data_IF_371910035296
#
_entry.id   IF_371910035296
#
_cell.length_a   1.000
_cell.length_b   1.000
_cell.length_c   1.000
_cell.angle_alpha   90.00
_cell.angle_beta   90.00
_cell.angle_gamma   90.00
#
_symmetry.space_group_name_H-M   'P 1'
#
loop_
_entity.id
_entity.type
_entity.pdbx_description
1 polymer ?
#
# COMPACT_ATOMS: atom_id res chain seq x y z
N UNK A 1 13.31 -25.35 2.22
CA UNK A 1 11.57 -26.01 2.22
C UNK A 1 10.73 -24.71 2.11
N UNK A 2 10.98 -24.00 3.13
CA UNK A 2 9.83 -22.59 3.72
C UNK A 2 10.37 -21.30 2.36
N UNK A 3 11.51 -21.37 2.04
CA UNK A 3 12.54 -20.69 0.98
C UNK A 3 11.68 -21.09 -0.77
N UNK A 4 11.57 -22.57 -1.10
CA UNK A 4 10.70 -22.49 -1.89
C UNK A 4 9.24 -22.75 -1.84
N UNK A 5 8.76 -22.58 -0.57
CA UNK A 5 7.29 -22.42 -0.51
C UNK A 5 6.70 -20.91 -0.75
N UNK A 6 8.18 -19.90 -0.65
CA UNK A 6 7.25 -18.69 -0.45
C UNK A 6 7.84 -18.16 -1.87
N UNK A 7 8.33 -18.74 -2.42
CA UNK A 7 8.96 -18.53 -4.00
C UNK A 7 7.89 -18.95 -4.79
N UNK A 8 7.17 -20.21 -4.62
CA UNK A 8 6.21 -20.64 -5.44
C UNK A 8 4.66 -19.93 -4.85
N UNK A 9 4.39 -19.37 -3.89
CA UNK A 9 3.71 -18.34 -3.32
C UNK A 9 3.52 -17.30 -4.27
N UNK A 10 4.57 -16.63 -4.03
CA UNK A 10 5.13 -14.81 -5.12
C UNK A 10 4.73 -15.40 -6.48
N UNK A 11 5.03 -16.65 -7.47
CA UNK A 11 4.18 -16.82 -8.01
C UNK A 11 2.72 -17.07 -8.51
N UNK A 12 1.52 -17.03 -7.55
CA UNK A 12 0.38 -16.94 -7.45
C UNK A 12 -0.28 -16.14 -8.00
N UNK A 13 -1.18 -15.62 -8.34
CA UNK A 13 -1.92 -14.62 -9.25
C UNK A 13 -2.93 -13.95 -8.04
N UNK A 14 -1.99 -13.70 -6.64
CA UNK A 14 -2.99 -13.06 -5.76
C UNK A 14 -2.12 -11.77 -5.20
N UNK A 15 -3.28 -10.92 -4.75
CA UNK A 15 -3.00 -10.06 -4.05
C UNK A 15 -2.45 -10.47 -2.69
N UNK A 16 -1.41 -10.21 -2.48
CA UNK A 16 -0.59 -10.38 -0.89
C UNK A 16 -1.01 -8.99 -0.12
N UNK A 17 -1.41 -9.36 1.07
CA UNK A 17 -1.70 -8.28 2.07
C UNK A 17 -1.95 -8.83 3.90
N UNK A 18 -2.47 -7.81 4.58
CA UNK A 18 -2.74 -7.77 5.77
C UNK A 18 -4.47 -7.63 6.26
N UNK A 19 -4.84 -8.63 6.99
CA UNK A 19 -5.77 -8.30 7.33
C UNK A 19 -6.46 -6.69 7.22
N UNK A 20 -5.90 -5.70 8.00
CA UNK A 20 -5.97 -4.57 8.48
C UNK A 20 -6.13 -3.74 6.80
N UNK A 21 -5.39 -3.99 6.11
CA UNK A 21 -4.92 -3.45 4.97
C UNK A 21 -6.11 -4.07 4.29
N UNK A 22 -6.70 -5.21 4.01
CA UNK A 22 -7.54 -5.96 3.41
C UNK A 22 -9.17 -5.20 3.64
N UNK A 23 -9.31 -4.86 5.68
CA UNK A 23 -10.26 -4.68 5.43
C UNK A 23 -10.72 -3.12 5.53
N UNK A 24 -9.29 -2.10 5.29
CA UNK A 24 -9.67 -0.84 5.31
C UNK A 24 -9.78 -0.54 3.78
N UNK A 25 -9.15 -1.39 2.59
CA UNK A 25 -9.18 -1.65 1.24
C UNK A 25 -10.77 -1.37 0.69
N UNK A 26 -11.22 -2.41 1.85
CA UNK A 26 -13.17 -2.77 1.23
C UNK A 26 -13.40 -1.94 1.91
N UNK A 27 -13.62 -1.45 2.89
CA UNK A 27 -14.23 0.18 3.41
C UNK A 27 -14.41 1.26 2.54
N UNK A 28 -12.47 1.55 1.97
CA UNK A 28 -12.53 2.83 1.32
C UNK A 28 -13.40 2.36 0.15
N UNK A 29 -13.17 1.48 -0.48
CA UNK A 29 -14.35 0.74 -2.06
C UNK A 29 -15.82 1.27 -1.69
N UNK A 30 -16.48 0.77 -0.36
CA UNK A 30 -18.08 0.64 -0.40
C UNK A 30 -17.79 2.19 0.81
N UNK A 31 -17.28 2.99 0.32
CA UNK A 31 -17.44 4.62 0.97
C UNK A 31 -17.20 5.14 -0.47
N UNK A 32 -16.65 4.81 -1.23
CA UNK A 32 -17.03 5.81 -2.99
C UNK A 32 -18.47 5.81 -2.97
N UNK A 33 -18.59 7.01 -3.75
CA UNK A 33 -20.02 7.53 -4.65
C UNK A 33 -19.44 7.84 -5.78
N UNK A 34 -20.44 7.70 -6.74
CA UNK A 34 -20.52 7.58 -8.25
C UNK A 34 -21.30 8.70 -8.81
N UNK A 35 -20.96 10.14 -9.56
CA UNK A 35 -22.29 10.08 -9.74
C UNK A 35 -21.67 10.30 -11.44
N UNK A 36 -23.12 10.93 -12.51
CA UNK A 36 -22.86 10.77 -13.62
C UNK A 36 -23.59 11.81 -13.73
N UNK A 37 -22.79 12.59 -15.30
CA UNK A 37 -22.88 13.87 -15.77
C UNK A 37 -22.81 13.91 -17.70
N UNK A 38 -23.68 13.37 -18.03
CA UNK A 38 -23.46 13.26 -19.70
C UNK A 38 -22.30 12.55 -20.23
N UNK A 39 -21.13 12.68 -20.27
CA UNK A 39 -19.82 12.09 -20.76
C UNK A 39 -18.43 12.18 -19.71
N UNK A 40 -19.20 12.68 -18.51
CA UNK A 40 -18.42 12.54 -17.23
C UNK A 40 -19.16 11.70 -16.22
N UNK A 41 -18.13 10.75 -15.55
CA UNK A 41 -18.01 10.00 -14.65
C UNK A 41 -17.62 10.61 -12.99
N UNK A 42 -18.01 11.36 -12.04
CA UNK A 42 -17.04 11.70 -11.31
C UNK A 42 -17.07 10.67 -10.00
N UNK A 43 -15.67 10.29 -9.99
CA UNK A 43 -15.94 9.56 -8.54
C UNK A 43 -15.33 9.62 -7.25
N UNK A 44 -15.71 9.64 -6.13
CA UNK A 44 -15.24 10.62 -5.06
C UNK A 44 -15.21 9.42 -3.77
N UNK A 45 -14.45 9.50 -3.07
CA UNK A 45 -13.64 8.58 -2.20
C UNK A 45 -13.92 9.52 -0.96
N UNK A 46 -14.61 8.54 0.26
CA UNK A 46 -14.57 9.45 1.73
C UNK A 46 -13.40 9.45 2.15
N UNK A 47 -12.84 10.43 2.75
CA UNK A 47 -11.62 10.36 3.75
C UNK A 47 -11.83 9.49 4.70
N UNK A 48 -10.21 9.29 5.22
CA UNK A 48 -10.33 7.90 6.21
C UNK A 48 -9.83 8.39 7.46
N UNK A 49 -9.94 8.71 8.66
CA UNK A 49 -9.52 8.83 10.01
C UNK A 49 -7.79 8.56 10.03
N UNK A 50 -7.32 7.01 9.81
CA UNK A 50 -6.40 6.18 9.97
C UNK A 50 -5.38 6.17 9.19
N UNK A 51 -5.38 5.17 8.51
CA UNK A 51 -4.53 4.95 7.35
C UNK A 51 -5.04 5.16 5.74
N UNK A 52 -4.14 5.90 5.15
CA UNK A 52 -4.86 5.91 4.02
C UNK A 52 -4.75 4.63 3.00
N UNK A 53 -5.42 3.37 3.01
CA UNK A 53 -5.89 2.49 2.09
C UNK A 53 -6.41 2.68 1.11
N UNK A 54 -6.24 2.75 -0.48
CA UNK A 54 -6.86 2.94 -1.61
C UNK A 54 -8.02 2.02 -1.99
N UNK A 55 -9.22 2.26 -2.16
CA UNK A 55 -9.99 1.06 -2.21
C UNK A 55 -10.82 1.05 -4.23
N UNK A 56 -10.54 0.08 -3.98
CA UNK A 56 -11.40 -0.39 -5.65
C UNK A 56 -12.84 -0.20 -6.37
N UNK A 57 -12.83 0.18 -7.14
CA UNK A 57 -14.30 -0.31 -7.54
C UNK A 57 -14.30 -0.63 -9.22
N UNK A 58 -15.49 -1.33 -9.21
CA UNK A 58 -15.57 -1.61 -10.87
C UNK A 58 -17.08 -0.60 -11.44
N UNK A 59 -16.40 0.10 -12.16
CA UNK A 59 -17.13 0.42 -12.56
C UNK A 59 -18.14 0.66 -14.10
N UNK A 60 -18.95 -0.37 -14.22
CA UNK A 60 -19.53 -1.01 -15.56
C UNK A 60 -20.38 0.05 -16.21
N UNK A 61 -19.88 0.62 -17.57
CA UNK A 61 -20.60 0.98 -18.72
C UNK A 61 -20.33 0.77 -19.76
N UNK A 62 -21.17 0.98 -21.05
CA UNK A 62 -21.06 0.96 -22.36
C UNK A 62 -19.77 1.61 -23.24
N UNK A 63 -19.25 2.80 -22.98
CA UNK A 63 -18.67 3.64 -23.27
C UNK A 63 -17.39 3.38 -23.07
N UNK A 64 -15.95 3.81 -24.23
CA UNK A 64 -14.80 4.29 -23.80
C UNK A 64 -14.60 4.80 -23.13
N UNK A 65 -13.47 4.89 -22.31
CA UNK A 65 -12.60 5.81 -21.82
C UNK A 65 -11.86 7.04 -22.26
N UNK A 66 -11.52 8.29 -22.43
CA UNK A 66 -10.47 8.51 -23.19
C UNK A 66 -9.36 9.08 -21.87
N UNK A 67 -9.71 9.20 -20.52
CA UNK A 67 -9.00 9.36 -19.40
C UNK A 67 -9.51 8.79 -17.84
N UNK A 68 -8.26 9.39 -17.31
CA UNK A 68 -9.41 9.87 -15.73
C UNK A 68 -8.35 10.43 -15.53
N UNK A 69 -9.04 11.36 -14.34
CA UNK A 69 -8.10 12.58 -14.18
C UNK A 69 -8.48 13.17 -12.45
N UNK A 70 -7.56 13.28 -11.46
CA UNK A 70 -7.78 14.00 -10.59
C UNK A 70 -7.98 15.14 -10.63
N UNK A 71 -8.47 16.17 -9.30
CA UNK A 71 -9.32 17.17 -9.03
C UNK A 71 -7.93 18.10 -9.66
N UNK A 72 -6.68 18.21 -9.86
CA UNK A 72 -6.03 19.18 -10.64
C UNK A 72 -5.50 19.01 -12.15
N UNK A 73 -6.39 17.84 -13.07
CA UNK A 73 -6.57 17.95 -13.92
C UNK A 73 -5.52 16.67 -14.44
N UNK A 74 -4.47 16.40 -13.50
CA UNK A 74 -3.48 15.30 -13.85
C UNK A 74 -4.18 13.99 -14.00
N UNK A 75 -3.36 13.52 -14.98
CA UNK A 75 -3.98 11.89 -15.23
C UNK A 75 -3.70 10.59 -14.77
N UNK A 76 -4.56 10.28 -14.03
CA UNK A 76 -4.40 9.13 -13.00
C UNK A 76 -3.73 8.03 -13.81
N UNK A 77 -2.56 7.42 -12.91
CA UNK A 77 -1.90 5.87 -13.66
C UNK A 77 -2.95 5.03 -14.02
N UNK A 78 -2.38 4.01 -15.37
CA UNK A 78 -2.91 3.36 -15.71
C UNK A 78 -1.99 1.87 -15.36
N UNK A 79 -2.79 0.88 -14.95
CA UNK A 79 -2.00 -0.30 -14.87
C UNK A 79 -2.51 -1.54 -15.61
N UNK A 80 -1.76 -2.50 -15.44
CA UNK A 80 -1.80 -3.98 -16.42
C UNK A 80 -2.26 -4.57 -15.71
N UNK A 81 -2.78 -5.71 -16.22
CA UNK A 81 -3.44 -6.82 -15.41
C UNK A 81 -2.41 -7.46 -13.98
N UNK A 82 -1.10 -7.44 -14.98
CA UNK A 82 -0.11 -8.35 -13.72
C UNK A 82 0.17 -7.30 -12.61
N UNK A 83 -0.50 -6.60 -12.82
CA UNK A 83 0.15 -5.52 -11.06
C UNK A 83 -0.93 -6.19 -10.05
N UNK A 84 -0.42 -6.71 -8.75
CA UNK A 84 -0.82 -7.33 -7.48
C UNK A 84 -0.34 -6.68 -6.06
N UNK A 85 0.27 -5.72 -6.08
CA UNK A 85 1.24 -4.94 -4.93
C UNK A 85 -0.05 -3.43 -5.27
N UNK A 86 -0.80 -3.33 -4.29
CA UNK A 86 -1.92 -2.24 -3.92
C UNK A 86 -1.50 -0.75 -4.42
N UNK A 87 -2.02 -0.40 -5.09
CA UNK A 87 -1.19 1.01 -5.67
C UNK A 87 -2.96 1.69 -6.44
N UNK A 88 -2.69 3.47 -6.26
CA UNK A 88 -3.27 3.86 -7.07
C UNK A 88 -3.28 3.77 -8.73
N UNK A 89 -4.57 3.67 -9.14
CA UNK A 89 -5.06 3.50 -10.84
C UNK A 89 -6.02 3.32 -11.08
N UNK A 90 -5.99 3.02 -12.57
CA UNK A 90 -7.09 2.53 -13.46
C UNK A 90 -6.57 1.23 -14.38
N UNK A 91 -8.04 0.54 -14.88
CA UNK A 91 -7.51 -0.50 -16.03
C UNK A 91 -8.92 -0.71 -16.27
N UNK A 92 -8.71 -0.48 -18.00
CA UNK A 92 -9.82 -0.76 -18.87
C UNK A 92 -9.95 -2.25 -18.66
N UNK A 93 -11.36 -2.91 -18.67
CA UNK A 93 -11.66 -3.98 -18.42
C UNK A 93 -12.89 -4.07 -19.30
N UNK A 94 -13.25 -5.27 -19.89
CA UNK A 94 -14.80 -5.91 -20.40
C UNK A 94 -15.89 -4.86 -19.82
N UNK A 95 -16.66 -4.38 -20.67
CA UNK A 95 -17.64 -3.43 -20.10
C UNK A 95 -17.28 -2.73 -18.95
N UNK A 96 -16.38 -1.60 -19.04
CA UNK A 96 -15.99 -0.90 -17.75
C UNK A 96 -14.54 -0.62 -17.65
N UNK A 97 -14.18 0.08 -16.69
CA UNK A 97 -13.14 -0.04 -15.73
C UNK A 97 -13.22 -0.30 -14.02
N UNK A 98 -11.54 -0.74 -13.89
CA UNK A 98 -11.60 -1.32 -12.45
C UNK A 98 -10.51 0.28 -11.95
N UNK A 99 -11.04 0.88 -11.02
CA UNK A 99 -10.60 1.98 -10.47
C UNK A 99 -10.12 1.76 -8.92
N UNK A 100 -8.45 1.96 -8.72
CA UNK A 100 -8.18 2.24 -7.46
C UNK A 100 -7.83 3.69 -7.43
N UNK A 101 -8.46 4.06 -5.79
CA UNK A 101 -8.13 5.58 -5.29
C UNK A 101 -8.34 5.58 -4.30
N UNK A 102 -7.03 6.86 -3.81
CA UNK A 102 -7.43 7.19 -1.98
C UNK A 102 -8.26 7.89 -1.47
N UNK A 103 -8.37 7.24 -0.44
CA UNK A 103 -9.55 8.17 0.55
C UNK A 103 -9.57 9.63 0.60
N UNK A 104 -10.62 10.02 0.27
CA UNK A 104 -10.19 11.34 0.04
C UNK A 104 -10.29 12.44 -0.84
N UNK A 105 -10.09 11.51 -2.07
CA UNK A 105 -9.68 12.08 -3.28
C UNK A 105 -10.80 12.13 -3.92
N UNK A 106 -11.05 12.79 -5.08
CA UNK A 106 -12.03 12.93 -6.11
C UNK A 106 -11.68 12.55 -7.56
N UNK A 107 -12.25 11.67 -8.49
CA UNK A 107 -11.58 11.60 -9.91
C UNK A 107 -12.57 11.87 -10.79
N UNK A 108 -12.58 12.19 -11.88
CA UNK A 108 -13.17 12.26 -12.82
C UNK A 108 -12.82 11.59 -14.38
N UNK A 109 -13.85 10.57 -14.54
CA UNK A 109 -13.49 9.55 -15.87
C UNK A 109 -14.14 9.96 -16.75
N UNK A 110 -13.72 10.42 -18.05
CA UNK A 110 -13.88 11.28 -19.38
C UNK A 110 -14.37 10.17 -20.06
N UNK A 111 -15.14 9.94 -20.37
CA UNK A 111 -15.84 9.03 -21.37
C UNK A 111 -16.22 9.68 -23.13
N UNK A 112 -16.35 8.91 -24.38
CA UNK A 112 -16.47 9.48 -25.69
C UNK A 112 -17.38 9.84 -26.14
N UNK A 113 -18.14 9.20 -25.70
CA UNK A 113 -20.07 9.36 -25.72
C UNK A 113 -20.88 8.58 -24.23
N UNK A 114 -21.99 9.36 -24.04
CA UNK A 114 -22.44 8.83 -22.88
C UNK A 114 -23.22 7.54 -23.19
N UNK A 115 -23.37 6.69 -21.95
CA UNK A 115 -23.40 5.30 -21.35
C UNK A 115 -24.82 5.34 -21.15
N UNK A 116 -25.38 4.51 -21.69
CA UNK A 116 -26.96 4.00 -21.58
C UNK A 116 -26.97 3.25 -19.98
N UNK A 117 -26.26 3.00 -19.41
CA UNK A 117 -26.06 2.45 -18.08
C UNK A 117 -25.25 2.64 -17.63
N UNK A 118 -25.29 3.31 -16.04
CA UNK A 118 -23.67 3.39 -15.34
C UNK A 118 -24.18 2.65 -13.92
N UNK A 119 -22.99 1.43 -13.63
CA UNK A 119 -23.25 0.59 -12.45
C UNK A 119 -22.05 0.79 -11.69
N UNK A 120 -22.19 0.83 -10.16
CA UNK A 120 -21.01 1.07 -9.35
C UNK A 120 -21.15 -0.06 -8.75
N UNK A 121 -19.81 -0.92 -8.16
CA UNK A 121 -19.80 -2.20 -7.80
C UNK A 121 -18.02 -2.09 -6.85
N UNK A 122 -18.09 -1.71 -5.08
CA UNK A 122 -16.77 -1.70 -4.86
C UNK A 122 -16.73 -3.22 -4.61
N UNK A 123 -15.52 -3.26 -4.88
CA UNK A 123 -14.85 -4.52 -4.69
C UNK A 123 -13.95 -4.67 -3.39
N UNK A 124 -13.61 -6.33 -3.32
CA UNK A 124 -12.77 -6.69 -1.83
C UNK A 124 -11.69 -7.52 -2.05
N UNK A 125 -11.41 -7.15 -3.99
CA UNK A 125 -10.17 -7.34 -4.44
C UNK A 125 -9.41 -6.39 -5.24
N UNK A 126 -8.17 -6.64 -5.51
CA UNK A 126 -7.48 -5.79 -5.82
C UNK A 126 -6.80 -6.10 -7.34
N UNK A 127 -7.28 -5.19 -8.23
CA UNK A 127 -7.42 -5.72 -10.00
C UNK A 127 -7.41 -7.07 -10.48
N UNK A 128 -8.63 -7.28 -9.72
CA UNK A 128 -9.15 -8.85 -10.14
C UNK A 128 -8.03 -10.26 -9.75
N UNK A 129 -7.07 -9.56 -8.95
CA UNK A 129 -6.56 -10.19 -7.74
C UNK A 129 -6.94 -10.43 -6.46
N UNK A 130 -7.44 -12.17 -6.28
CA UNK A 130 -8.02 -12.30 -4.92
C UNK A 130 -7.13 -11.78 -3.84
N UNK A 131 -7.40 -11.83 -2.47
CA UNK A 131 -6.51 -10.96 -1.71
C UNK A 131 -5.80 -12.74 -1.12
N UNK A 132 -4.39 -12.73 -0.81
CA UNK A 132 -4.36 -13.53 0.08
C UNK A 132 -3.43 -13.21 1.81
N UNK A 133 -3.71 -14.02 2.58
CA UNK A 133 -3.38 -13.06 4.27
C UNK A 133 -2.22 -14.29 4.00
N UNK A 134 -1.24 -14.38 4.29
CA UNK A 134 -0.27 -15.16 5.08
C UNK A 134 0.34 -15.43 6.31
N UNK A 135 -0.02 -16.19 7.18
CA UNK A 135 0.58 -16.34 8.92
C UNK A 135 1.93 -17.01 8.60
N UNK A 136 3.13 -16.44 8.17
CA UNK A 136 4.24 -17.21 8.48
C UNK A 136 4.83 -17.59 9.76
N UNK A 137 4.51 -18.45 10.49
CA UNK A 137 5.38 -18.82 11.35
C UNK A 137 6.31 -19.80 11.20
N UNK A 138 7.78 -18.81 11.72
CA UNK A 138 8.82 -19.59 11.71
C UNK A 138 9.52 -19.83 12.76
N UNK A 139 10.07 -20.99 12.62
CA UNK A 139 10.59 -21.77 14.07
C UNK A 139 12.06 -21.21 13.52
N UNK A 140 12.72 -20.20 13.92
CA UNK A 140 14.21 -20.62 13.41
C UNK A 140 15.22 -19.47 14.82
N UNK A 141 16.38 -20.07 14.83
CA UNK A 141 17.17 -19.66 15.96
C UNK A 141 18.29 -18.34 15.03
N UNK A 142 17.75 -18.40 14.18
CA UNK A 142 18.74 -17.32 13.08
C UNK A 142 17.57 -16.05 12.80
N UNK A 143 17.56 -14.90 13.52
CA UNK A 143 16.54 -13.45 13.08
C UNK A 143 16.92 -12.91 12.14
N UNK A 144 18.46 -12.94 12.15
CA UNK A 144 19.28 -12.16 11.14
C UNK A 144 18.81 -12.77 9.62
N UNK A 145 18.88 -13.94 9.62
CA UNK A 145 18.57 -14.57 8.14
C UNK A 145 17.45 -14.60 7.89
N UNK A 146 15.99 -14.87 8.56
CA UNK A 146 15.01 -14.65 8.37
C UNK A 146 14.23 -13.52 8.39
N UNK A 147 15.09 -11.90 8.76
CA UNK A 147 14.84 -10.68 8.34
C UNK A 147 15.56 -10.12 6.77
N UNK A 148 16.27 -10.71 6.64
CA UNK A 148 17.00 -11.04 4.93
C UNK A 148 16.78 -11.51 4.06
N UNK A 149 15.83 -12.87 4.48
CA UNK A 149 14.86 -13.07 3.46
C UNK A 149 13.61 -12.90 3.49
N UNK A 150 13.08 -11.90 4.61
CA UNK A 150 11.65 -11.63 3.95
C UNK A 150 12.29 -9.91 3.78
N UNK A 151 12.88 -9.44 3.67
CA UNK A 151 13.02 -7.86 3.33
C UNK A 151 13.43 -8.11 1.45
N UNK A 152 14.21 -9.59 1.07
CA UNK A 152 14.55 -9.47 -0.17
C UNK A 152 13.20 -10.31 -0.77
N UNK A 153 12.17 -10.49 -0.32
CA UNK A 153 10.87 -10.82 -0.91
C UNK A 153 10.37 -9.88 -1.47
N UNK A 154 9.70 -10.60 -2.49
CA UNK A 154 8.65 -9.77 -3.31
C UNK A 154 7.04 -9.65 -2.81
N UNK A 155 7.09 -10.20 -1.32
CA UNK A 155 5.85 -9.87 -0.14
C UNK A 155 6.48 -8.89 0.98
N UNK A 156 6.16 -8.22 -0.35
CA UNK A 156 6.25 -6.79 1.02
C UNK A 156 5.23 -5.94 0.95
N UNK A 157 4.70 -5.94 2.50
CA UNK A 157 3.51 -5.37 3.00
C UNK A 157 3.19 -3.86 2.58
N UNK A 158 2.94 -3.37 1.02
CA UNK A 158 2.67 -2.28 0.66
C UNK A 158 2.70 -0.86 2.23
N UNK A 159 1.71 -1.27 3.05
CA UNK A 159 1.17 -0.15 4.04
C UNK A 159 2.41 -0.30 5.23
N UNK A 160 2.50 -0.97 5.52
CA UNK A 160 3.13 -1.48 6.91
C UNK A 160 4.30 -1.30 7.21
N UNK A 161 5.49 -1.30 5.81
CA UNK A 161 6.86 -1.38 5.86
C UNK A 161 6.94 -0.22 5.21
N UNK A 162 6.41 0.61 4.62
CA UNK A 162 6.99 1.58 4.00
C UNK A 162 7.94 2.59 5.11
N UNK A 163 9.19 2.03 5.13
CA UNK A 163 9.41 3.57 5.90
C UNK A 163 9.48 4.97 5.52
N UNK A 164 9.46 5.86 6.26
CA UNK A 164 8.84 7.25 5.98
C UNK A 164 10.08 7.83 4.63
N UNK A 165 10.45 7.99 3.36
CA UNK A 165 10.97 8.45 2.81
C UNK A 165 11.81 9.28 3.44
N UNK A 166 13.46 8.96 3.80
CA UNK A 166 14.35 10.11 4.30
C UNK A 166 15.05 9.27 5.78
N UNK A 167 14.05 8.39 6.38
CA UNK A 167 14.75 7.60 6.92
C UNK A 167 16.37 6.72 7.09
N UNK A 168 15.94 5.80 5.63
CA UNK A 168 17.13 5.37 5.03
C UNK A 168 18.53 5.65 4.76
N UNK A 169 18.11 6.94 4.34
CA UNK A 169 19.38 8.28 4.00
C UNK A 169 19.95 8.49 5.70
N UNK A 170 19.24 8.61 6.55
CA UNK A 170 19.95 9.41 7.87
C UNK A 170 20.75 8.51 8.57
N UNK A 171 22.06 8.77 8.55
CA UNK A 171 22.83 8.19 8.93
C UNK A 171 22.99 8.89 10.21
N UNK A 172 22.08 9.60 11.07
CA UNK A 172 21.91 10.15 12.22
C UNK A 172 21.51 9.23 13.14
N UNK A 173 20.29 8.90 13.11
CA UNK A 173 19.95 7.47 13.84
C UNK A 173 21.48 6.31 14.61
N UNK A 174 21.80 6.06 13.49
CA UNK A 174 22.92 4.83 13.71
C UNK A 174 24.04 5.74 14.51
N UNK A 175 24.56 6.83 13.62
CA UNK A 175 25.84 7.77 14.53
C UNK A 175 25.20 7.90 16.20
N UNK A 176 23.83 8.90 16.59
CA UNK A 176 23.71 8.87 17.39
C UNK A 176 23.59 7.78 18.44
N UNK A 177 22.78 6.82 18.48
CA UNK A 177 23.21 5.12 19.27
C UNK A 177 24.70 4.93 19.42
N UNK A 178 25.53 4.93 17.86
CA UNK A 178 26.67 4.65 18.46
C UNK A 178 27.88 5.38 19.50
N UNK A 179 27.23 7.17 19.06
CA UNK A 179 27.80 8.01 20.24
C UNK A 179 27.74 7.65 22.03
N UNK A 180 26.06 7.41 21.64
CA UNK A 180 25.26 7.23 23.23
C UNK A 180 25.95 5.25 23.79
N UNK A 181 26.25 4.58 22.68
CA UNK A 181 27.01 3.35 23.35
C UNK A 181 28.53 3.90 24.11
N UNK A 182 29.12 4.49 23.00
CA UNK A 182 30.45 5.13 23.54
C UNK A 182 30.30 6.01 24.82
N UNK A 183 29.52 6.44 24.97
CA UNK A 183 29.43 7.60 26.26
C UNK A 183 29.14 6.71 27.23
N UNK A 184 27.92 5.96 27.35
CA UNK A 184 27.77 5.58 28.25
C UNK A 184 28.34 4.83 29.07
N UNK A 185 29.54 4.22 28.80
CA UNK A 185 30.36 3.30 29.60
C UNK A 185 31.77 4.49 29.99
N UNK A 186 31.90 5.31 29.51
CA UNK A 186 33.07 6.10 29.32
C UNK A 186 32.49 7.29 30.56
N UNK A 187 31.11 7.64 31.00
CA UNK A 187 30.16 8.19 32.01
C UNK A 187 30.57 7.50 32.94
N UNK A 188 30.00 6.40 33.60
CA UNK A 188 29.86 5.37 34.14
C UNK A 188 31.44 5.28 35.01
N UNK A 189 32.19 5.36 34.13
CA UNK A 189 33.63 4.99 34.72
C UNK A 189 34.21 6.29 34.97
N UNK A 190 33.98 7.24 34.49
CA UNK A 190 33.97 8.61 35.34
C UNK A 190 33.51 9.25 36.57
N UNK A 191 32.72 8.96 36.79
CA UNK A 191 31.84 8.84 38.03
C UNK A 191 32.29 8.11 39.05
N UNK A 192 32.73 6.81 38.48
CA UNK A 192 33.16 5.65 39.66
C UNK A 192 34.59 6.13 40.25
N UNK A 193 35.03 6.86 39.31
CA UNK A 193 36.40 7.57 39.94
C UNK A 193 36.31 8.61 40.73
N UNK A 194 35.76 9.69 40.07
CA UNK A 194 34.93 10.74 41.15
C UNK A 194 34.84 10.61 42.40
N UNK A 195 33.86 9.01 42.64
CA UNK A 195 33.67 8.71 43.77
C UNK A 195 34.30 8.37 44.84
N UNK A 196 35.86 7.69 43.75
CA UNK A 196 36.81 7.09 45.10
C UNK A 196 37.38 7.96 45.32
N UNK A 197 37.93 9.59 44.17
CA UNK A 197 38.33 10.51 44.93
C UNK A 197 38.49 11.39 45.95
N UNK A 198 36.68 10.88 45.99
CA UNK A 198 36.29 12.03 46.95
C UNK A 198 36.16 11.42 48.35
N UNK A 199 36.34 10.34 48.58
CA UNK A 199 36.27 9.18 50.20
C UNK A 199 37.67 9.39 50.52
#
# INVERSE_FOLDING_TARGET
>A
EDKDAISWLEGQPYWFTTWGEWNLHRLAGQSTSVVFDGTQITSTSQPTSTWSVPGSTLLQFDAEVSGVFDSFGEQHPMFSSEVRKLEIGWRQVEGGILLTQAPGTTLTIQLESEPDNLHSTPLTTFNNHHHAVTIVGHHTTNLFQWTTDFVNSELVFTWLIERPAGIEKSLFLPALALVILIATPMTIRYLIRKDVESQ
#
